data_IF_930278903674
#
_entry.id   IF_930278903674
#
_cell.length_a   1.000
_cell.length_b   1.000
_cell.length_c   1.000
_cell.angle_alpha   90.00
_cell.angle_beta   90.00
_cell.angle_gamma   90.00
#
_symmetry.space_group_name_H-M   'P 1'
#
loop_
_entity.id
_entity.type
_entity.pdbx_description
1 polymer ?
#
# COMPACT_ATOMS: atom_id res chain seq x y z
N UNK A 1 20.78 -0.87 17.71
CA UNK A 1 19.87 -1.92 16.72
C UNK A 1 18.72 -1.57 16.92
N UNK A 2 17.78 -0.26 17.44
CA UNK A 2 16.64 0.26 17.47
C UNK A 2 16.92 1.29 16.20
N UNK A 3 18.15 1.78 15.83
CA UNK A 3 18.00 3.03 14.66
C UNK A 3 17.67 3.25 13.16
N UNK A 4 16.67 1.67 13.25
CA UNK A 4 16.67 1.49 11.45
C UNK A 4 15.04 1.93 11.42
N UNK A 5 14.24 1.63 12.75
CA UNK A 5 13.20 2.12 13.26
C UNK A 5 13.37 3.09 13.74
N UNK A 6 13.80 3.34 14.84
CA UNK A 6 14.32 4.82 15.44
C UNK A 6 14.10 5.80 14.77
N UNK A 7 14.61 6.14 13.67
CA UNK A 7 14.31 7.02 12.37
C UNK A 7 12.70 7.70 12.23
N UNK A 8 12.04 7.06 13.35
CA UNK A 8 10.34 7.16 13.47
C UNK A 8 10.50 8.68 12.95
N UNK A 9 9.49 8.90 11.94
CA UNK A 9 8.96 10.29 11.34
C UNK A 9 9.80 10.64 10.23
N UNK A 10 10.83 9.48 9.44
CA UNK A 10 10.60 10.30 8.35
C UNK A 10 9.97 10.65 7.61
N UNK A 11 8.79 9.65 7.42
CA UNK A 11 7.46 10.58 6.66
C UNK A 11 7.21 11.12 7.01
N UNK A 12 6.78 11.52 8.45
CA UNK A 12 6.38 13.11 9.11
C UNK A 12 7.44 13.74 9.06
N UNK A 13 8.71 13.81 9.04
CA UNK A 13 9.83 15.04 8.76
C UNK A 13 9.61 15.62 7.27
N UNK A 14 9.32 14.44 5.90
CA UNK A 14 9.28 14.76 4.76
C UNK A 14 7.70 14.78 4.21
N UNK A 15 6.67 14.89 5.15
CA UNK A 15 5.03 15.13 4.61
C UNK A 15 4.90 16.31 4.17
N UNK A 16 5.57 17.68 4.83
CA UNK A 16 5.46 19.12 3.81
C UNK A 16 6.16 18.78 2.46
N UNK A 17 7.19 18.09 2.20
CA UNK A 17 8.33 17.82 0.91
C UNK A 17 7.09 16.87 0.46
N UNK A 18 6.57 15.68 0.45
CA UNK A 18 5.86 15.15 -0.41
C UNK A 18 4.40 15.79 -0.14
N UNK A 19 3.76 16.53 0.30
CA UNK A 19 2.69 17.42 -0.44
C UNK A 19 3.17 18.99 -1.06
N UNK A 20 4.33 19.18 -0.38
CA UNK A 20 4.91 20.07 -1.71
C UNK A 20 4.72 19.62 -3.16
N UNK A 21 5.17 18.32 -3.85
CA UNK A 21 5.93 17.51 -4.91
C UNK A 21 4.23 16.96 -4.85
N UNK A 22 3.11 16.90 -4.52
CA UNK A 22 1.64 16.43 -4.91
C UNK A 22 1.16 17.77 -5.13
N UNK A 23 1.18 18.70 -4.85
CA UNK A 23 0.55 19.86 -5.20
C UNK A 23 1.38 20.65 -6.59
N UNK A 24 2.90 20.48 -6.76
CA UNK A 24 3.26 20.48 -8.38
C UNK A 24 2.78 19.81 -9.22
N UNK A 25 2.41 18.44 -8.73
CA UNK A 25 1.49 17.54 -9.66
C UNK A 25 0.27 17.87 -9.83
N UNK A 26 -0.31 19.06 -9.62
CA UNK A 26 -1.79 19.71 -9.39
C UNK A 26 -2.84 19.20 -8.85
N UNK A 27 -2.59 18.58 -7.92
CA UNK A 27 -3.56 18.10 -6.51
C UNK A 27 -3.98 19.22 -5.33
N UNK A 28 -5.17 19.29 -5.67
CA UNK A 28 -5.77 20.39 -5.25
C UNK A 28 -6.06 19.93 -3.54
N UNK A 29 -5.32 21.28 -2.92
CA UNK A 29 -5.21 21.03 -1.08
C UNK A 29 -7.43 20.41 -0.43
N UNK A 30 -7.99 20.81 -0.92
CA UNK A 30 -9.39 20.20 -0.77
C UNK A 30 -8.87 18.49 -0.64
N UNK A 31 -8.63 18.08 -1.44
CA UNK A 31 -8.48 16.43 -1.52
C UNK A 31 -8.21 16.04 -0.51
N UNK A 32 -6.33 16.69 0.02
CA UNK A 32 -6.09 15.95 0.99
C UNK A 32 -6.62 16.34 2.27
N UNK A 33 -7.76 16.60 2.58
CA UNK A 33 -8.27 16.56 4.17
C UNK A 33 -9.06 15.87 3.90
N UNK A 34 -9.52 14.87 2.90
CA UNK A 34 -10.55 13.94 2.82
C UNK A 34 -9.87 12.35 2.87
N UNK A 35 -8.38 12.54 2.46
CA UNK A 35 -7.18 11.98 2.98
C UNK A 35 -6.70 11.44 4.01
N UNK A 36 -6.94 12.38 4.85
CA UNK A 36 -5.74 12.52 6.38
C UNK A 36 -6.31 11.45 7.15
N UNK A 37 -7.69 10.74 7.31
CA UNK A 37 -7.91 9.54 7.95
C UNK A 37 -6.95 8.28 7.59
N UNK A 38 -6.79 8.27 6.12
CA UNK A 38 -6.13 7.01 5.59
C UNK A 38 -4.46 6.88 5.75
N UNK A 39 -4.29 8.76 5.36
CA UNK A 39 -2.70 9.12 5.35
C UNK A 39 -2.29 9.32 6.78
N UNK A 40 -2.88 9.51 7.83
CA UNK A 40 -1.94 9.96 9.10
C UNK A 40 -0.91 8.81 9.79
N UNK A 41 -1.39 7.38 9.27
CA UNK A 41 -0.40 6.73 9.73
C UNK A 41 0.90 5.50 8.42
N UNK A 42 0.89 6.19 7.48
CA UNK A 42 1.79 6.06 6.29
C UNK A 42 2.33 4.35 6.40
N UNK A 43 1.15 3.36 6.76
CA UNK A 43 2.16 2.01 6.78
C UNK A 43 2.66 1.71 5.64
N UNK A 44 2.25 1.70 4.81
CA UNK A 44 2.28 1.42 3.44
C UNK A 44 3.74 2.01 2.93
N UNK A 45 3.91 3.08 3.02
CA UNK A 45 5.44 4.37 2.72
C UNK A 45 6.11 3.55 3.90
N UNK A 46 5.83 3.23 5.25
CA UNK A 46 6.86 3.16 6.16
C UNK A 46 7.56 1.55 6.13
N UNK A 47 7.04 0.29 5.59
CA UNK A 47 7.38 -0.40 5.60
C UNK A 47 8.31 -0.57 4.22
N UNK A 48 8.01 0.28 3.33
CA UNK A 48 8.77 0.37 1.91
C UNK A 48 10.21 0.70 2.52
N UNK A 49 10.17 2.01 3.52
CA UNK A 49 11.30 2.83 3.74
C UNK A 49 12.07 1.87 4.63
N UNK A 50 11.57 1.23 5.37
CA UNK A 50 12.00 0.05 6.40
C UNK A 50 12.83 -0.92 5.76
N UNK A 51 11.93 -1.33 4.45
CA UNK A 51 12.75 -2.07 3.72
C UNK A 51 14.03 -1.99 2.69
N UNK A 52 14.03 -0.07 2.16
CA UNK A 52 15.02 0.10 1.81
C UNK A 52 16.15 0.31 2.54
N UNK A 53 16.04 1.02 4.21
CA UNK A 53 16.98 0.63 5.02
C UNK A 53 17.85 -0.21 5.19
N UNK A 54 17.13 -1.84 5.27
CA UNK A 54 17.68 -2.64 5.61
C UNK A 54 18.50 -3.38 4.36
N UNK A 55 18.44 -3.06 3.65
CA UNK A 55 19.06 -2.93 2.36
C UNK A 55 20.29 -2.05 1.60
N UNK A 56 20.38 -1.56 2.88
CA UNK A 56 21.42 0.29 3.03
C UNK A 56 20.60 1.08 1.58
N UNK A 57 19.45 0.92 1.05
CA UNK A 57 19.16 1.74 -0.17
C UNK A 57 19.01 3.34 0.86
N UNK A 58 19.07 4.06 -0.09
CA UNK A 58 18.81 5.71 0.08
C UNK A 58 17.49 5.92 0.25
N UNK A 59 16.25 6.21 1.25
CA UNK A 59 15.17 6.91 0.49
C UNK A 59 15.25 8.15 -0.21
N UNK A 60 15.77 9.04 -0.14
CA UNK A 60 15.85 10.10 -1.08
C UNK A 60 15.84 9.65 -2.40
N UNK A 61 16.97 8.74 -2.28
CA UNK A 61 16.99 8.36 -3.94
C UNK A 61 15.45 7.77 -4.81
N UNK A 62 14.63 6.91 -3.72
CA UNK A 62 13.38 6.81 -4.22
C UNK A 62 12.65 7.37 -3.53
N UNK A 63 12.04 8.44 -3.42
CA UNK A 63 11.33 9.79 -3.29
C UNK A 63 9.92 9.98 -4.24
N UNK A 64 10.25 9.74 -5.51
CA UNK A 64 9.66 9.55 -6.29
C UNK A 64 8.43 8.42 -6.22
N UNK A 65 9.21 7.54 -5.60
CA UNK A 65 8.75 5.85 -5.41
C UNK A 65 7.26 6.17 -4.46
N UNK A 66 8.39 7.10 -3.38
CA UNK A 66 7.12 7.30 -2.06
C UNK A 66 5.63 8.11 -2.63
N UNK A 67 5.67 8.92 -3.70
CA UNK A 67 5.16 9.93 -4.12
C UNK A 67 3.59 9.30 -4.94
N UNK A 68 4.69 8.24 -6.18
CA UNK A 68 3.76 7.49 -6.50
C UNK A 68 2.90 6.67 -5.44
N UNK A 69 3.32 5.88 -4.63
CA UNK A 69 2.66 5.13 -3.93
C UNK A 69 1.20 5.85 -3.46
N UNK A 70 1.79 7.20 -2.43
CA UNK A 70 0.34 8.06 -2.30
C UNK A 70 -0.55 8.31 -3.24
N UNK A 71 -0.17 8.50 -4.14
CA UNK A 71 -0.97 9.48 -5.87
C UNK A 71 -1.97 7.87 -5.99
N UNK A 72 -1.58 6.89 -5.87
CA UNK A 72 -1.95 5.85 -6.30
C UNK A 72 -3.17 5.32 -5.10
N UNK A 73 -2.61 5.30 -3.74
CA UNK A 73 -3.10 5.17 -2.84
C UNK A 73 -4.79 6.73 -2.19
N UNK A 74 -4.71 7.55 -2.94
CA UNK A 74 -5.38 8.41 -3.09
C UNK A 74 -6.29 8.57 -4.28
N UNK A 75 -5.64 8.20 -5.68
CA UNK A 75 -6.45 7.86 -6.44
C UNK A 75 -7.56 6.87 -6.47
N UNK A 76 -7.04 5.45 -5.88
CA UNK A 76 -8.30 4.56 -5.42
C UNK A 76 -8.86 4.80 -4.23
N UNK A 77 -8.83 5.52 -3.35
CA UNK A 77 -9.69 6.04 -2.26
C UNK A 77 -11.03 7.03 -2.67
N UNK A 78 -10.72 7.95 -3.45
CA UNK A 78 -11.40 8.64 -4.79
C UNK A 78 -12.41 7.75 -4.86
N UNK A 79 -12.82 6.53 -5.20
CA UNK A 79 -13.94 5.98 -5.84
C UNK A 79 -14.71 5.56 -4.51
N UNK A 80 -14.31 5.64 -3.37
CA UNK A 80 -15.42 5.71 -2.10
C UNK A 80 -16.20 6.56 -1.56
N UNK A 81 -15.26 7.89 -2.09
CA UNK A 81 -16.06 9.23 -1.70
C UNK A 81 -16.80 10.19 -3.09
N UNK A 82 -18.05 10.36 -2.61
CA UNK A 82 -18.92 10.09 -3.26
C UNK A 82 -19.62 12.07 -3.27
N UNK A 83 -18.06 12.60 -3.46
CA UNK A 83 -18.54 14.29 -3.53
C UNK A 83 -17.56 14.84 -5.27
N UNK A 84 -18.73 15.30 -5.77
CA UNK A 84 -18.39 15.51 -6.79
C UNK A 84 -16.84 16.08 -7.43
N UNK A 85 -16.47 17.62 -6.68
CA UNK A 85 -15.52 18.19 -6.71
C UNK A 85 -13.93 17.44 -6.22
N UNK A 86 -14.32 16.32 -5.76
CA UNK A 86 -13.00 15.13 -5.53
C UNK A 86 -12.93 14.47 -6.55
N UNK A 87 -14.13 13.72 -7.03
CA UNK A 87 -14.52 12.62 -8.65
C UNK A 87 -13.51 13.78 -10.02
N UNK A 88 -13.96 15.03 -9.56
CA UNK A 88 -13.51 15.68 -10.69
C UNK A 88 -11.73 15.89 -10.66
N UNK A 89 -11.00 15.47 -9.93
CA UNK A 89 -9.60 15.72 -9.74
C UNK A 89 -9.26 14.15 -9.72
N UNK A 90 -9.66 13.20 -9.85
CA UNK A 90 -9.76 11.52 -10.80
C UNK A 90 -8.55 11.92 -11.76
N UNK A 91 -8.94 12.72 -13.10
CA UNK A 91 -8.42 12.83 -13.62
C UNK A 91 -6.92 13.40 -14.03
N UNK A 92 -6.77 14.34 -13.36
CA UNK A 92 -5.53 14.83 -12.65
C UNK A 92 -4.42 13.88 -11.86
N UNK A 93 -5.02 13.21 -11.11
CA UNK A 93 -4.32 12.32 -10.42
C UNK A 93 -3.72 11.21 -11.13
N UNK A 94 -4.68 10.46 -11.50
CA UNK A 94 -4.41 9.85 -13.27
C UNK A 94 -3.28 9.78 -14.74
N UNK A 95 -3.00 11.29 -14.38
CA UNK A 95 -2.20 11.76 -15.60
C UNK A 95 -1.37 12.01 -14.78
N UNK A 96 -1.25 12.20 -13.92
CA UNK A 96 0.05 12.38 -12.45
C UNK A 96 1.22 10.90 -12.63
N UNK A 97 -0.12 9.99 -12.11
CA UNK A 97 0.62 8.75 -11.96
C UNK A 97 1.00 8.38 -13.19
N UNK A 98 0.12 8.22 -14.63
CA UNK A 98 0.26 7.85 -15.56
C UNK A 98 2.27 8.07 -16.34
N UNK A 99 1.63 9.37 -15.77
CA UNK A 99 3.46 10.49 -16.12
C UNK A 99 4.35 10.07 -15.31
N UNK A 100 4.06 9.17 -13.98
CA UNK A 100 5.29 9.06 -13.01
C UNK A 100 5.58 7.64 -12.58
N UNK A 101 4.78 7.12 -13.61
CA UNK A 101 4.84 5.59 -12.99
C UNK A 101 5.47 4.77 -14.39
N UNK A 102 6.02 5.38 -15.21
CA UNK A 102 6.79 4.42 -16.12
C UNK A 102 8.17 5.12 -16.12
N UNK A 103 8.31 6.02 -15.58
CA UNK A 103 9.60 6.64 -14.57
C UNK A 103 10.23 5.52 -13.45
N UNK A 104 9.37 5.60 -12.87
CA UNK A 104 9.75 4.26 -11.33
C UNK A 104 9.79 2.60 -11.61
N UNK A 105 8.74 2.17 -12.62
CA UNK A 105 8.61 0.73 -12.60
C UNK A 105 8.80 0.96 -14.60
N UNK A 106 10.48 0.33 -14.54
CA UNK A 106 10.70 -0.02 -15.17
C UNK A 106 10.71 -1.35 -15.80
N UNK A 107 10.13 -2.36 -14.51
CA UNK A 107 9.92 -3.40 -14.82
C UNK A 107 8.55 -3.95 -13.93
N UNK A 108 8.00 -4.62 -15.03
CA UNK A 108 6.40 -4.55 -14.31
C UNK A 108 6.28 -7.00 -14.02
N UNK A 109 6.06 -6.68 -12.66
CA UNK A 109 5.23 -8.21 -12.32
C UNK A 109 3.62 -8.10 -12.87
N UNK A 110 3.06 -8.94 -13.11
CA UNK A 110 1.98 -8.87 -13.40
C UNK A 110 1.33 -10.19 -12.52
N UNK A 111 1.68 -10.53 -11.33
CA UNK A 111 1.12 -12.13 -10.35
C UNK A 111 -0.33 -11.08 -9.44
N UNK A 112 -1.27 -11.83 -9.89
CA UNK A 112 -2.93 -11.19 -9.74
C UNK A 112 -2.86 -12.78 -8.66
N UNK A 113 -2.41 -12.26 -7.07
CA UNK A 113 -2.77 -12.53 -5.94
C UNK A 113 -3.80 -13.23 -5.01
N UNK A 114 -4.58 -11.78 -5.99
CA UNK A 114 -6.08 -11.66 -5.63
C UNK A 114 -6.93 -12.62 -6.06
N UNK A 115 -6.60 -13.65 -7.48
CA UNK A 115 -7.44 -14.46 -8.20
C UNK A 115 -6.92 -16.07 -7.32
N UNK A 116 -6.04 -16.07 -6.68
CA UNK A 116 -5.24 -17.27 -6.00
C UNK A 116 -5.93 -17.33 -4.49
N UNK A 117 -5.87 -16.36 -3.83
CA UNK A 117 -6.08 -15.89 -2.66
C UNK A 117 -8.08 -15.95 -2.80
N UNK A 118 -8.55 -15.37 -3.56
CA UNK A 118 -10.20 -15.46 -3.58
C UNK A 118 -10.74 -16.41 -4.28
N UNK A 119 -10.35 -17.41 -5.07
CA UNK A 119 -10.26 -18.53 -5.78
C UNK A 119 -11.08 -19.32 -5.10
N UNK A 120 -10.58 -20.05 -3.74
CA UNK A 120 -10.88 -20.42 -2.80
C UNK A 120 -12.46 -19.99 -2.29
N UNK A 121 -13.21 -19.30 -2.59
CA UNK A 121 -13.89 -18.65 -1.73
C UNK A 121 -15.26 -18.47 -2.83
N UNK A 122 -16.51 -18.72 -2.87
CA UNK A 122 -17.75 -18.51 -3.58
C UNK A 122 -17.85 -17.08 -4.03
N UNK A 123 -17.42 -16.41 -5.55
CA UNK A 123 -17.09 -15.47 -5.87
C UNK A 123 -18.98 -14.53 -5.79
N UNK A 124 -19.53 -15.43 -6.09
CA UNK A 124 -21.19 -14.62 -6.15
C UNK A 124 -21.77 -14.30 -4.85
N UNK A 125 -21.24 -14.74 -3.76
CA UNK A 125 -22.01 -14.32 -2.54
C UNK A 125 -21.51 -12.40 -2.43
N UNK A 126 -22.58 -12.06 -2.63
CA UNK A 126 -22.83 -10.30 -2.85
C UNK A 126 -22.07 -9.07 -1.94
N UNK A 127 -21.86 -10.20 -0.36
CA UNK A 127 -20.99 -9.87 0.20
C UNK A 127 -19.57 -9.39 0.44
N UNK A 128 -18.94 -10.13 -0.54
CA UNK A 128 -17.20 -10.37 -0.78
C UNK A 128 -17.14 -9.57 -1.89
N UNK A 129 -18.17 -9.10 -3.07
CA UNK A 129 -18.24 -8.48 -4.25
C UNK A 129 -17.68 -7.11 -4.06
N UNK A 130 -17.79 -6.61 -3.18
CA UNK A 130 -17.34 -5.19 -2.99
C UNK A 130 -15.95 -4.63 -2.36
N UNK A 131 -15.30 -6.09 -1.84
CA UNK A 131 -13.64 -6.19 -1.29
C UNK A 131 -13.00 -6.87 -2.78
N UNK A 132 -13.65 -6.62 -4.25
CA UNK A 132 -12.98 -7.38 -5.12
C UNK A 132 -13.09 -6.42 -6.46
N UNK A 133 -12.77 -6.45 -7.24
CA UNK A 133 -11.37 -6.54 -7.91
C UNK A 133 -10.44 -5.18 -8.01
N UNK A 134 -9.57 -5.28 -6.96
CA UNK A 134 -8.54 -4.83 -6.77
C UNK A 134 -7.00 -4.65 -7.12
N UNK A 135 -6.76 -5.95 -7.52
CA UNK A 135 -5.55 -6.31 -8.11
C UNK A 135 -5.16 -5.30 -9.18
N UNK A 136 -5.55 -4.71 -9.74
CA UNK A 136 -4.66 -3.50 -10.51
C UNK A 136 -3.70 -2.24 -9.41
N UNK A 137 -4.46 -2.24 -7.99
CA UNK A 137 -4.22 -1.21 -7.48
C UNK A 137 -3.09 -1.87 -6.73
N UNK A 138 -3.20 -2.87 -6.03
CA UNK A 138 -2.35 -4.05 -5.24
C UNK A 138 -1.02 -4.23 -6.34
N UNK A 139 -1.27 -4.43 -7.59
CA UNK A 139 0.20 -4.60 -8.26
C UNK A 139 0.96 -3.60 -8.89
N UNK A 140 0.65 -2.44 -8.67
CA UNK A 140 1.19 -1.33 -8.87
C UNK A 140 1.96 -0.92 -7.73
N UNK A 141 0.91 -0.86 -6.52
CA UNK A 141 2.16 -0.69 -5.56
C UNK A 141 3.25 -1.16 -4.96
N UNK A 142 2.93 -3.08 -5.38
CA UNK A 142 3.76 -4.30 -5.32
C UNK A 142 4.84 -3.42 -6.52
N UNK A 143 4.54 -3.10 -7.50
CA UNK A 143 5.60 -2.96 -8.40
C UNK A 143 6.35 -1.92 -8.10
N UNK A 144 6.19 -0.96 -7.08
CA UNK A 144 7.13 -0.21 -7.00
C UNK A 144 7.54 -0.56 -5.44
N UNK A 145 7.51 -1.44 -5.03
CA UNK A 145 8.31 -1.91 -3.80
C UNK A 145 9.03 -3.46 -4.55
N UNK A 146 8.91 -3.48 -5.66
CA UNK A 146 9.78 -4.30 -6.55
C UNK A 146 11.19 -3.31 -6.77
N UNK A 147 10.86 -2.75 -7.67
CA UNK A 147 12.24 -2.07 -8.34
C UNK A 147 13.31 -1.98 -7.66
N UNK A 148 13.35 -1.67 -6.46
CA UNK A 148 14.99 -1.05 -5.56
C UNK A 148 15.57 -2.47 -5.28
N UNK A 149 14.61 -3.74 -5.29
CA UNK A 149 15.38 -5.43 -4.72
C UNK A 149 15.40 -6.02 -6.64
N UNK A 150 15.51 -5.26 -7.90
CA UNK A 150 15.51 -6.16 -9.06
C UNK A 150 16.47 -6.91 -9.02
N UNK A 151 17.85 -6.42 -8.53
CA UNK A 151 18.83 -7.47 -8.43
C UNK A 151 19.17 -8.54 -7.60
N UNK A 152 17.71 -8.47 -6.41
CA UNK A 152 18.11 -8.92 -4.80
C UNK A 152 17.39 -10.29 -5.28
N UNK A 153 18.27 -11.69 -4.93
CA UNK A 153 17.86 -12.98 -4.89
C UNK A 153 16.44 -13.17 -4.58
N UNK A 154 16.03 -12.62 -3.60
CA UNK A 154 14.12 -12.18 -2.59
C UNK A 154 13.48 -11.34 -3.49
N UNK A 155 13.86 -10.86 -4.80
CA UNK A 155 13.12 -9.38 -5.52
C UNK A 155 11.60 -9.74 -5.59
N UNK A 156 11.41 -10.71 -5.84
CA UNK A 156 10.12 -11.33 -5.97
C UNK A 156 8.85 -10.97 -4.65
N UNK A 157 9.65 -11.39 -3.23
CA UNK A 157 9.03 -11.41 -2.39
C UNK A 157 8.88 -9.98 -2.04
N UNK A 158 9.38 -8.78 -2.09
CA UNK A 158 9.24 -7.80 -2.02
C UNK A 158 7.76 -7.48 -2.96
N UNK A 159 7.74 -7.68 -4.09
CA UNK A 159 5.97 -7.76 -4.59
C UNK A 159 5.54 -8.09 -4.04
N UNK A 160 5.43 -9.18 -3.70
CA UNK A 160 4.57 -10.51 -2.60
C UNK A 160 3.70 -9.63 -1.79
N UNK A 161 5.20 -9.61 -0.86
CA UNK A 161 4.84 -8.65 0.32
C UNK A 161 3.74 -7.26 0.28
N UNK A 162 4.72 -6.48 -0.81
CA UNK A 162 3.92 -4.90 -1.15
C UNK A 162 2.31 -5.37 -1.61
N UNK A 163 2.36 -6.22 -2.09
CA UNK A 163 1.24 -6.63 -2.85
C UNK A 163 0.28 -6.98 -1.59
N UNK A 164 0.91 -8.15 -0.48
CA UNK A 164 -0.38 -8.67 0.14
C UNK A 164 -0.78 -7.38 1.28
N UNK A 165 0.39 -6.20 1.74
CA UNK A 165 0.39 -5.89 2.27
C UNK A 165 -0.75 -4.45 2.44
N UNK A 166 -0.77 -4.37 1.28
CA UNK A 166 -1.62 -3.26 0.48
C UNK A 166 -3.12 -3.96 0.59
N UNK A 167 -3.59 -5.01 -0.09
CA UNK A 167 -4.70 -5.96 0.50
C UNK A 167 -5.27 -6.14 2.20
N UNK A 168 -4.08 -6.04 2.84
CA UNK A 168 -4.58 -6.32 4.11
C UNK A 168 -4.81 -5.15 4.99
N UNK A 169 -4.67 -4.08 4.26
CA UNK A 169 -4.82 -2.55 4.49
C UNK A 169 -6.04 -2.42 4.37
N UNK A 170 -6.38 -2.86 2.73
CA UNK A 170 -7.69 -2.52 2.31
C UNK A 170 -8.66 -3.31 2.78
N UNK A 171 -8.71 -4.55 3.28
CA UNK A 171 -9.70 -5.28 3.75
C UNK A 171 -10.07 -4.97 5.08
N UNK A 172 -9.09 -4.52 5.87
CA UNK A 172 -9.62 -3.87 7.32
C UNK A 172 -9.95 -2.14 6.62
N UNK A 173 -9.35 -1.90 6.48
CA UNK A 173 -10.56 -0.22 6.06
C UNK A 173 -11.37 -0.39 5.50
N UNK A 174 -11.77 -1.70 4.45
CA UNK A 174 -13.18 -1.20 3.60
C UNK A 174 -14.10 -1.86 4.49
N UNK A 175 -13.81 -3.01 5.54
CA UNK A 175 -14.58 -3.49 6.20
C UNK A 175 -15.34 -2.39 7.46
N UNK A 176 -14.44 -1.63 7.73
CA UNK A 176 -15.08 -0.46 8.44
C UNK A 176 -15.60 0.57 7.83
N UNK A 177 -15.76 0.99 6.54
CA UNK A 177 -16.58 1.79 5.62
C UNK A 177 -17.68 1.23 5.36
N UNK A 178 -18.26 -0.51 4.83
CA UNK A 178 -19.18 -0.78 4.54
C UNK A 178 -19.85 -1.39 6.07
N UNK A 179 -19.18 -1.62 7.30
CA UNK A 179 -19.79 -1.54 8.05
C UNK A 179 -20.02 -3.16 8.38
N UNK A 180 -19.57 -4.10 7.65
CA UNK A 180 -19.64 -5.52 7.20
C UNK A 180 -18.83 -6.28 8.55
N UNK A 181 -19.24 -6.23 9.76
CA UNK A 181 -18.01 -7.16 10.84
C UNK A 181 -18.86 -8.41 10.76
N UNK A 182 -19.38 -9.45 10.20
CA UNK A 182 -19.64 -10.33 10.28
C UNK A 182 -19.72 -11.63 9.11
N UNK A 183 -18.96 -11.09 7.88
CA UNK A 183 -18.40 -11.76 7.24
C UNK A 183 -17.43 -12.88 7.49
N UNK A 184 -17.56 -13.84 7.75
CA UNK A 184 -17.04 -15.16 8.19
C UNK A 184 -15.90 -15.42 6.54
N UNK A 185 -16.31 -15.45 5.62
CA UNK A 185 -15.51 -15.52 4.35
C UNK A 185 -14.23 -14.37 4.21
N UNK A 186 -14.77 -12.83 4.12
CA UNK A 186 -14.04 -12.06 4.25
C UNK A 186 -12.67 -11.94 5.51
N UNK A 187 -13.57 -12.94 6.74
CA UNK A 187 -12.59 -13.09 7.51
C UNK A 187 -11.21 -14.03 7.55
N UNK A 188 -11.66 -14.71 6.73
CA UNK A 188 -10.79 -16.39 6.48
C UNK A 188 -10.07 -15.95 5.27
N UNK A 189 -10.01 -15.02 4.48
CA UNK A 189 -9.67 -14.12 3.60
C UNK A 189 -8.24 -13.36 4.73
N UNK A 190 -8.81 -12.73 5.38
CA UNK A 190 -7.89 -12.04 5.79
C UNK A 190 -6.89 -13.07 6.58
N UNK A 191 -7.70 -13.75 7.34
CA UNK A 191 -6.56 -14.60 8.04
C UNK A 191 -5.08 -14.41 7.16
N UNK A 192 -5.82 -15.68 5.78
CA UNK A 192 -5.01 -15.88 5.13
C UNK A 192 -4.01 -14.98 4.31
N UNK A 193 -4.48 -13.91 3.88
CA UNK A 193 -3.82 -12.92 3.30
C UNK A 193 -2.58 -12.20 4.42
N UNK A 194 -2.99 -12.22 6.36
CA UNK A 194 -2.29 -12.04 6.98
C UNK A 194 -1.26 -13.19 7.00
N UNK A 195 -1.19 -14.72 7.01
CA UNK A 195 0.00 -15.43 7.45
C UNK A 195 0.69 -15.68 6.22
N UNK A 196 0.03 -14.95 4.88
CA UNK A 196 1.34 -14.98 3.37
C UNK A 196 2.19 -14.12 3.28
N UNK A 197 1.41 -12.59 4.25
CA UNK A 197 2.33 -11.37 4.26
C UNK A 197 3.11 -11.57 5.62
N UNK A 198 3.09 -12.48 6.68
CA UNK A 198 4.02 -12.89 7.72
C UNK A 198 5.14 -14.52 6.87
N UNK A 199 4.67 -14.64 6.11
CA UNK A 199 5.57 -15.35 5.88
C UNK A 199 6.71 -14.74 4.44
N UNK A 200 5.93 -13.73 3.74
CA UNK A 200 6.94 -13.25 2.85
C UNK A 200 8.17 -12.33 3.48
N UNK A 201 7.59 -11.26 4.55
CA UNK A 201 8.45 -10.83 5.61
C UNK A 201 10.05 -11.32 6.79
N UNK A 202 9.16 -12.66 6.69
CA UNK A 202 9.55 -13.52 7.25
C UNK A 202 11.12 -13.89 6.42
N UNK A 203 10.62 -13.98 5.67
CA UNK A 203 11.95 -14.68 4.66
C UNK A 203 12.55 -13.95 3.99
N UNK A 204 12.18 -12.26 4.21
CA UNK A 204 13.27 -11.33 3.33
C UNK A 204 13.90 -10.79 4.37
N UNK A 205 13.55 -10.88 5.97
CA UNK A 205 13.92 -10.30 6.84
C UNK A 205 14.10 -10.62 8.36
N UNK A 206 14.49 -12.27 8.27
CA UNK A 206 13.78 -12.85 9.51
C UNK A 206 14.28 -11.96 11.07
N UNK A 207 15.35 -11.57 11.23
CA UNK A 207 16.16 -10.79 11.78
C UNK A 207 15.55 -9.93 12.63
N UNK A 208 14.62 -8.97 12.11
CA UNK A 208 13.64 -7.96 12.02
C UNK A 208 12.04 -8.39 11.80
N UNK A 209 11.76 -9.47 11.31
CA UNK A 209 10.03 -9.95 11.28
C UNK A 209 9.62 -9.62 12.73
N UNK A 210 9.62 -9.69 13.91
CA UNK A 210 8.43 -9.57 15.15
C UNK A 210 8.60 -7.91 15.09
N UNK A 211 9.61 -7.31 14.49
CA UNK A 211 9.48 -5.98 14.63
C UNK A 211 7.99 -5.61 13.89
N UNK A 212 8.41 -5.76 12.52
CA UNK A 212 7.54 -5.58 11.19
C UNK A 212 5.87 -5.78 11.61
N UNK A 213 6.17 -7.43 12.79
CA UNK A 213 4.64 -7.73 12.57
C UNK A 213 4.05 -6.96 14.06
N UNK A 214 4.94 -6.54 15.03
CA UNK A 214 4.31 -5.58 15.96
C UNK A 214 3.67 -4.52 15.46
N UNK A 215 4.89 -3.64 14.56
CA UNK A 215 4.10 -2.38 14.20
C UNK A 215 2.95 -2.37 13.45
N UNK A 216 2.68 -3.43 12.03
CA UNK A 216 1.66 -3.52 11.35
C UNK A 216 0.81 -3.98 12.48
N UNK A 217 0.81 -5.19 13.10
CA UNK A 217 -0.04 -5.89 14.42
C UNK A 217 -1.26 -4.21 14.92
N UNK A 218 -0.16 -3.47 15.72
CA UNK A 218 -0.75 -2.37 16.42
C UNK A 218 -0.98 -1.34 15.77
N UNK A 219 -0.78 -0.93 14.20
CA UNK A 219 -1.41 0.07 13.46
C UNK A 219 -3.07 -0.93 13.23
N UNK A 220 -3.23 -2.05 12.97
CA UNK A 220 -4.24 -2.81 12.15
C UNK A 220 -5.47 -2.76 13.21
N UNK A 221 -5.01 -2.85 14.76
CA UNK A 221 -6.03 -2.86 16.01
C UNK A 221 -6.27 -1.33 15.79
N UNK A 222 -5.55 -0.26 16.07
CA UNK A 222 -6.20 1.14 15.64
C UNK A 222 -7.04 1.67 14.39
N UNK A 223 -7.44 0.59 13.41
CA UNK A 223 -8.20 0.95 12.14
C UNK A 223 -9.55 -0.01 12.94
#
# INVERSE_FOLDING_TARGET
>A
MGQIFEHQGWVKRNNRKIIKKLLELNLNRAVFKYFTTFDRKDIIIKNYVYLLRLNNRAEKEYFDSIVLIKLILIYYHMHYIKRQKVQKQGKEILQAINKLAPQIILYRLNVNYETELFGTIDHHHHRVKPYYPYHLLYAEIANVFYQPFLDHPQGKLYYEYGYLLVMLINLNVIKKILNDTKNVEVYKVKLLVTSQCYYAIADITPAYFNYFIQYNNYFLQKY
#
